data_IF_497558730519
#
_entry.id   IF_497558730519
#
_cell.length_a   1.000
_cell.length_b   1.000
_cell.length_c   1.000
_cell.angle_alpha   90.00
_cell.angle_beta   90.00
_cell.angle_gamma   90.00
#
_symmetry.space_group_name_H-M   'P 1'
#
loop_
_entity.id
_entity.type
_entity.pdbx_description
1 polymer ?
#
# COMPACT_ATOMS: atom_id res chain seq x y z
N UNK A 1 -19.16 6.08 -2.35
CA UNK A 1 -20.13 5.66 -3.57
C UNK A 1 -20.59 6.39 -4.21
N UNK A 2 -20.22 7.05 -5.19
CA UNK A 2 -21.10 7.74 -6.18
C UNK A 2 -22.06 7.17 -7.16
N UNK A 3 -23.04 7.58 -6.82
CA UNK A 3 -24.44 6.99 -7.11
C UNK A 3 -24.58 7.25 -8.23
N UNK A 4 -24.75 5.69 -9.31
CA UNK A 4 -24.81 6.05 -10.68
C UNK A 4 -25.91 5.89 -11.71
N UNK A 5 -26.79 7.09 -10.58
CA UNK A 5 -28.56 7.50 -11.00
C UNK A 5 -27.95 8.89 -10.91
N UNK A 6 -26.79 9.54 -11.43
CA UNK A 6 -27.42 11.09 -11.09
C UNK A 6 -27.44 11.31 -12.74
N UNK A 7 -29.00 11.72 -12.89
CA UNK A 7 -29.77 11.88 -14.14
C UNK A 7 -28.37 13.19 -14.71
N UNK A 8 -28.46 13.29 -15.95
CA UNK A 8 -27.78 14.06 -16.64
C UNK A 8 -28.52 15.31 -17.46
N UNK A 9 -28.86 15.97 -16.79
CA UNK A 9 -29.76 17.47 -17.03
C UNK A 9 -29.41 17.26 -18.62
N UNK A 10 -29.91 17.57 -19.36
CA UNK A 10 -29.81 17.96 -21.34
C UNK A 10 -29.14 19.28 -21.56
N UNK A 11 -28.03 19.77 -20.47
CA UNK A 11 -27.23 20.82 -21.02
C UNK A 11 -25.61 20.27 -21.19
N UNK A 12 -25.44 19.09 -21.51
CA UNK A 12 -24.39 17.90 -21.33
C UNK A 12 -23.71 18.14 -22.87
N UNK A 13 -24.09 18.31 -23.89
CA UNK A 13 -24.23 18.34 -25.29
C UNK A 13 -22.64 18.48 -26.04
N UNK A 14 -21.98 19.64 -24.75
CA UNK A 14 -21.03 20.13 -25.56
C UNK A 14 -20.01 19.89 -24.60
N UNK A 15 -19.19 19.29 -23.72
CA UNK A 15 -18.06 19.23 -22.85
C UNK A 15 -17.88 17.60 -23.84
N UNK A 16 -16.71 18.17 -24.42
CA UNK A 16 -15.51 18.20 -25.54
C UNK A 16 -14.37 17.44 -24.93
N UNK A 17 -14.28 17.49 -23.56
CA UNK A 17 -13.00 17.18 -22.55
C UNK A 17 -13.69 16.18 -21.50
N UNK A 18 -13.70 15.33 -21.94
CA UNK A 18 -13.79 14.18 -20.95
C UNK A 18 -12.82 13.49 -20.21
N UNK A 19 -11.77 13.89 -21.04
CA UNK A 19 -10.27 13.49 -20.48
C UNK A 19 -9.48 14.44 -19.68
N UNK A 20 -10.25 16.16 -19.71
CA UNK A 20 -10.23 17.23 -18.60
C UNK A 20 -10.79 17.10 -17.06
N UNK A 21 -11.12 16.12 -17.22
CA UNK A 21 -12.04 15.96 -16.00
C UNK A 21 -10.59 15.54 -14.60
N UNK A 22 -10.75 16.09 -13.73
CA UNK A 22 -9.69 15.34 -12.83
C UNK A 22 -10.20 15.56 -11.54
N UNK A 23 -11.66 15.42 -11.52
CA UNK A 23 -12.36 15.34 -10.47
C UNK A 23 -12.79 13.96 -9.55
N UNK A 24 -12.47 13.03 -10.92
CA UNK A 24 -11.79 11.54 -10.48
C UNK A 24 -11.31 10.95 -9.04
N UNK A 25 -10.14 12.04 -9.33
CA UNK A 25 -8.62 11.66 -8.33
C UNK A 25 -8.77 12.82 -7.37
N UNK A 26 -9.36 13.69 -7.05
CA UNK A 26 -9.43 14.29 -6.00
C UNK A 26 -9.87 14.31 -4.76
N UNK A 27 -10.98 12.87 -4.44
CA UNK A 27 -11.36 12.37 -3.69
C UNK A 27 -10.20 11.64 -2.68
N UNK A 28 -8.81 10.79 -3.64
CA UNK A 28 -8.26 10.14 -3.31
C UNK A 28 -6.72 10.63 -3.31
N UNK A 29 -6.57 12.29 -3.74
CA UNK A 29 -5.68 13.12 -3.07
C UNK A 29 -6.02 13.73 -1.59
N UNK A 30 -7.07 14.05 -1.06
CA UNK A 30 -7.58 14.19 0.08
C UNK A 30 -7.55 12.36 0.88
N UNK A 31 -7.54 11.48 0.29
CA UNK A 31 -6.73 10.69 1.19
C UNK A 31 -5.74 10.27 1.11
N UNK A 32 -4.85 10.31 0.55
CA UNK A 32 -3.51 10.92 0.63
C UNK A 32 -2.90 11.73 1.64
N UNK A 33 -3.45 12.73 1.37
CA UNK A 33 -3.50 14.20 1.91
C UNK A 33 -4.13 14.05 3.61
N UNK A 34 -4.15 13.87 4.00
CA UNK A 34 -4.89 13.11 5.49
C UNK A 34 -4.12 13.14 6.43
N UNK A 35 -3.98 13.59 7.73
CA UNK A 35 -2.51 13.21 8.34
C UNK A 35 -3.46 12.17 9.42
N UNK A 36 -4.30 11.50 9.65
CA UNK A 36 -5.08 10.45 10.13
C UNK A 36 -4.90 9.49 8.94
N UNK A 37 -4.66 8.46 9.06
CA UNK A 37 -4.72 7.20 8.05
C UNK A 37 -6.32 6.92 7.35
N UNK A 38 -6.10 6.26 5.86
CA UNK A 38 -7.41 6.74 5.05
C UNK A 38 -8.49 5.52 5.57
N UNK A 39 -8.50 4.77 6.50
CA UNK A 39 -9.40 4.09 6.75
C UNK A 39 -10.25 4.81 8.25
N UNK A 40 -9.46 6.05 8.46
CA UNK A 40 -9.95 7.10 9.85
C UNK A 40 -10.76 8.05 9.68
N UNK A 41 -12.08 8.19 10.01
CA UNK A 41 -12.85 9.26 10.27
C UNK A 41 -14.10 8.61 9.57
N UNK A 42 -15.09 9.57 9.26
CA UNK A 42 -16.44 9.58 8.97
C UNK A 42 -16.59 9.01 7.72
N UNK A 43 -15.66 8.92 6.88
CA UNK A 43 -15.24 8.06 5.72
C UNK A 43 -14.34 7.57 5.54
N UNK A 44 -13.92 6.30 5.03
CA UNK A 44 -12.95 5.12 4.67
C UNK A 44 -12.48 5.66 3.07
N UNK A 45 -11.47 6.39 2.77
CA UNK A 45 -10.56 6.70 1.68
C UNK A 45 -9.92 5.30 1.29
N UNK A 46 -9.73 4.34 1.61
CA UNK A 46 -8.17 3.49 1.40
C UNK A 46 -8.86 3.17 0.24
N UNK A 47 -9.46 3.16 -0.05
CA UNK A 47 -9.95 2.52 -1.82
C UNK A 47 -11.70 3.55 -2.52
N UNK A 48 -11.66 4.01 -3.79
CA UNK A 48 -12.97 4.21 -4.91
C UNK A 48 -12.54 3.54 -5.77
N UNK A 49 -14.04 2.92 -6.47
CA UNK A 49 -13.94 2.92 -7.82
C UNK A 49 -15.21 3.09 -7.99
N UNK A 50 -15.32 3.63 -9.10
CA UNK A 50 -16.64 3.77 -10.22
C UNK A 50 -16.47 4.18 -11.77
N UNK A 51 -17.58 3.96 -12.15
CA UNK A 51 -17.70 3.43 -13.97
C UNK A 51 -18.13 5.24 -14.15
N UNK A 52 -17.72 5.43 -15.36
CA UNK A 52 -18.39 6.45 -15.97
C UNK A 52 -19.10 5.96 -17.55
N UNK A 53 -20.05 6.80 -18.06
CA UNK A 53 -21.19 6.13 -18.84
C UNK A 53 -20.45 5.73 -19.98
N UNK A 54 -19.01 6.46 -20.35
CA UNK A 54 -18.55 6.18 -21.34
C UNK A 54 -17.48 4.82 -21.90
N UNK A 55 -17.99 4.21 -20.88
CA UNK A 55 -17.07 3.03 -20.95
C UNK A 55 -15.52 2.51 -20.01
N UNK A 56 -15.21 3.97 -19.32
CA UNK A 56 -14.16 4.44 -18.69
C UNK A 56 -14.82 4.00 -17.14
N UNK A 57 -13.27 3.27 -16.04
CA UNK A 57 -13.61 3.35 -14.90
C UNK A 57 -12.83 4.10 -14.38
N UNK A 58 -12.43 4.74 -13.05
CA UNK A 58 -11.43 5.09 -12.02
C UNK A 58 -11.36 3.80 -10.73
N UNK A 59 -10.31 3.89 -9.73
CA UNK A 59 -9.84 3.22 -9.11
C UNK A 59 -8.73 4.03 -8.82
N UNK A 60 -8.99 4.29 -7.49
CA UNK A 60 -8.20 4.34 -6.18
C UNK A 60 -7.34 3.20 -5.19
N UNK A 61 -6.43 3.40 -4.68
CA UNK A 61 -5.92 2.48 -3.75
C UNK A 61 -4.71 3.39 -3.05
N UNK A 62 -4.97 3.48 -1.77
CA UNK A 62 -4.00 4.15 -0.77
C UNK A 62 -3.31 3.14 -0.04
N UNK A 63 -1.69 2.65 -0.21
CA UNK A 63 -1.53 2.31 1.23
C UNK A 63 -0.65 3.10 2.15
N UNK A 64 -0.19 2.63 2.90
CA UNK A 64 0.88 2.97 3.71
C UNK A 64 1.86 2.13 4.43
N UNK A 65 2.72 2.73 4.81
CA UNK A 65 4.32 1.53 5.48
C UNK A 65 5.23 2.61 6.32
N UNK A 66 6.01 2.38 7.44
CA UNK A 66 6.96 3.58 7.94
C UNK A 66 8.28 3.12 7.56
N UNK A 67 9.10 4.12 7.65
CA UNK A 67 10.45 3.98 7.42
C UNK A 67 11.39 5.10 8.40
N UNK A 68 12.42 4.34 8.42
CA UNK A 68 12.97 5.16 9.60
C UNK A 68 14.08 6.44 8.50
N UNK A 69 14.09 7.44 8.91
CA UNK A 69 14.34 8.63 8.72
C UNK A 69 16.06 8.81 8.88
N UNK A 70 16.79 8.30 8.28
CA UNK A 70 18.01 8.17 8.48
C UNK A 70 18.45 9.49 7.97
N UNK A 71 18.97 10.62 8.08
CA UNK A 71 19.57 11.78 7.68
C UNK A 71 20.94 11.46 7.33
N UNK A 72 21.56 10.69 7.08
CA UNK A 72 23.13 10.61 6.78
C UNK A 72 22.98 9.66 5.61
N UNK A 73 22.03 8.76 5.43
CA UNK A 73 21.97 7.49 4.35
C UNK A 73 20.78 7.71 3.15
N UNK A 74 21.27 8.48 2.53
CA UNK A 74 20.68 8.60 0.88
C UNK A 74 19.69 7.09 0.87
N UNK A 75 18.24 7.23 0.80
CA UNK A 75 17.28 6.67 0.20
C UNK A 75 16.33 7.83 -0.64
N UNK A 76 16.85 7.69 -1.78
CA UNK A 76 15.34 7.08 -2.63
C UNK A 76 15.46 5.80 -3.34
N UNK A 77 14.24 4.96 -3.93
CA UNK A 77 14.01 4.23 -4.63
C UNK A 77 14.24 5.37 -5.58
N UNK A 78 15.43 5.21 -6.51
CA UNK A 78 15.89 6.86 -7.57
C UNK A 78 16.34 7.73 -6.92
N UNK A 79 17.68 7.66 -7.29
CA UNK A 79 18.64 8.88 -7.66
C UNK A 79 18.16 9.69 -8.77
N UNK A 80 17.16 9.50 -9.50
CA UNK A 80 16.70 10.55 -10.06
C UNK A 80 17.04 11.93 -10.03
N UNK A 81 17.62 12.23 -10.89
CA UNK A 81 18.21 13.81 -10.81
C UNK A 81 17.56 15.05 -10.48
N UNK A 82 17.29 16.33 -9.89
CA UNK A 82 16.28 17.67 -9.72
C UNK A 82 14.96 17.54 -10.06
N UNK A 83 14.53 16.96 -10.79
CA UNK A 83 12.95 17.14 -11.04
C UNK A 83 12.33 16.00 -9.86
N UNK A 84 13.22 14.84 -9.55
CA UNK A 84 12.61 14.22 -7.99
C UNK A 84 12.18 15.05 -7.12
N UNK A 85 11.64 15.94 -6.96
CA UNK A 85 10.68 16.57 -5.81
C UNK A 85 9.26 16.82 -6.04
N UNK A 86 8.95 15.90 -6.91
CA UNK A 86 6.87 16.03 -7.96
C UNK A 86 6.16 15.72 -6.72
N UNK A 87 6.73 14.78 -5.66
CA UNK A 87 5.90 14.36 -4.56
C UNK A 87 5.10 15.28 -3.69
N UNK A 88 4.16 15.24 -2.73
CA UNK A 88 3.72 15.69 -1.84
C UNK A 88 4.02 15.09 -0.49
N UNK A 89 5.31 16.22 0.28
CA UNK A 89 5.72 15.22 1.56
C UNK A 89 4.06 16.18 2.86
N UNK A 90 3.39 15.03 3.20
CA UNK A 90 2.93 15.96 4.21
C UNK A 90 2.95 15.24 5.59
N UNK A 91 3.40 16.07 6.82
CA UNK A 91 3.89 15.60 7.99
C UNK A 91 2.94 15.26 8.61
N UNK A 92 2.24 13.65 8.46
CA UNK A 92 2.07 12.68 9.09
C UNK A 92 2.51 12.03 10.73
N UNK A 93 2.18 10.87 10.96
CA UNK A 93 2.54 10.38 12.07
C UNK A 93 4.13 10.23 11.93
N UNK A 94 4.57 10.81 12.77
CA UNK A 94 5.78 10.55 13.40
C UNK A 94 6.34 10.00 14.57
N UNK A 95 7.54 8.94 14.27
CA UNK A 95 7.62 8.50 15.78
C UNK A 95 9.28 8.65 15.85
N UNK A 96 9.46 9.14 17.02
CA UNK A 96 10.87 8.79 17.71
C UNK A 96 10.91 7.73 18.48
N UNK A 97 11.93 7.07 17.98
CA UNK A 97 12.42 5.95 19.20
C UNK A 97 13.59 6.30 19.80
N UNK A 98 14.31 7.24 21.14
CA UNK A 98 15.62 6.72 21.48
C UNK A 98 16.37 5.91 20.91
N UNK A 99 18.16 5.95 20.27
CA UNK A 99 18.76 4.74 20.35
C UNK A 99 18.46 4.44 19.00
N UNK A 100 16.93 4.52 18.39
CA UNK A 100 16.59 4.26 16.97
C UNK A 100 16.15 5.58 15.67
N UNK A 101 16.03 6.31 16.41
CA UNK A 101 15.80 7.88 15.33
C UNK A 101 14.39 7.95 14.88
N UNK A 102 13.67 8.68 13.95
CA UNK A 102 12.50 8.82 14.00
C UNK A 102 12.31 8.21 12.43
N UNK A 103 11.13 7.43 13.11
CA UNK A 103 10.11 6.86 11.93
C UNK A 103 9.41 7.73 11.19
N UNK A 104 8.95 7.44 9.82
CA UNK A 104 8.23 8.63 9.34
C UNK A 104 7.13 7.68 8.69
N UNK A 105 5.94 7.87 9.07
CA UNK A 105 4.72 7.28 7.79
C UNK A 105 4.35 7.45 6.68
N UNK A 106 5.15 6.65 5.45
CA UNK A 106 4.83 6.72 4.28
C UNK A 106 3.72 6.51 3.84
N UNK A 107 3.15 7.11 2.79
CA UNK A 107 1.80 6.79 1.74
C UNK A 107 1.87 6.33 0.31
N UNK A 108 1.34 4.97 -0.05
CA UNK A 108 2.01 5.25 -1.35
C UNK A 108 -0.29 5.52 -2.61
N UNK A 109 -0.21 5.85 -2.87
CA UNK A 109 -1.59 6.10 -3.59
C UNK A 109 -1.21 5.96 -5.04
N UNK A 110 -2.31 4.80 -5.27
CA UNK A 110 -2.63 5.28 -7.13
C UNK A 110 -3.59 5.29 -7.31
N UNK A 111 -3.50 6.20 -8.56
CA UNK A 111 -4.96 6.61 -9.39
C UNK A 111 -5.07 6.45 -10.38
N UNK A 112 -5.95 5.84 -11.03
CA UNK A 112 -5.82 5.12 -12.47
C UNK A 112 -7.65 5.53 -13.29
N UNK A 113 -7.45 6.13 -14.04
CA UNK A 113 -8.27 5.92 -15.08
C UNK A 113 -8.27 5.22 -16.21
N UNK A 114 -9.31 4.28 -16.65
CA UNK A 114 -8.61 2.98 -17.69
C UNK A 114 -10.26 2.75 -18.08
N UNK A 115 -10.14 2.66 -19.62
CA UNK A 115 -11.26 2.10 -20.70
C UNK A 115 -11.09 0.81 -19.62
N UNK A 116 -12.58 0.37 -20.12
CA UNK A 116 -13.08 -0.89 -19.53
C UNK A 116 -12.05 -2.61 -20.35
N UNK A 117 -12.29 -1.77 -21.82
CA UNK A 117 -11.54 -2.85 -23.19
C UNK A 117 -10.10 -2.17 -22.87
N UNK A 118 -9.04 -3.01 -22.78
CA UNK A 118 -7.63 -2.27 -23.08
C UNK A 118 -7.20 -3.36 -24.55
N UNK A 119 -6.79 -3.07 -25.22
CA UNK A 119 -6.80 -3.49 -26.51
C UNK A 119 -5.36 -3.91 -27.56
N UNK A 120 -4.97 -4.39 -28.41
CA UNK A 120 -3.95 -5.37 -28.57
C UNK A 120 -3.04 -4.72 -29.96
N UNK A 121 -3.10 -3.35 -30.44
CA UNK A 121 -2.92 -2.63 -31.30
C UNK A 121 -1.77 -2.23 -31.30
N UNK A 122 -0.41 -2.72 -31.76
CA UNK A 122 1.01 -2.19 -32.30
C UNK A 122 2.22 -2.27 -30.74
N UNK A 123 3.20 -3.22 -31.05
CA UNK A 123 4.22 -3.03 -29.52
C UNK A 123 5.25 -1.86 -29.94
N UNK A 124 4.79 -0.67 -30.85
CA UNK A 124 6.16 0.38 -31.15
C UNK A 124 5.38 1.53 -30.83
N UNK A 125 4.20 1.28 -30.39
CA UNK A 125 3.85 3.03 -30.72
C UNK A 125 2.94 3.82 -29.02
N UNK A 126 3.68 3.93 -28.52
CA UNK A 126 2.78 5.08 -27.42
C UNK A 126 1.91 4.87 -26.13
N UNK A 127 1.61 4.76 -25.19
CA UNK A 127 0.65 4.34 -24.39
C UNK A 127 -0.63 5.58 -24.64
N UNK A 128 -1.43 4.58 -25.66
CA UNK A 128 -2.83 4.49 -26.12
C UNK A 128 -3.45 5.46 -24.96
N UNK A 129 -4.33 6.44 -25.43
CA UNK A 129 -5.38 6.86 -24.57
C UNK A 129 -6.53 6.66 -23.98
N UNK A 130 -6.23 5.02 -23.35
CA UNK A 130 -7.39 3.79 -22.92
C UNK A 130 -6.98 3.85 -21.34
N UNK A 131 -5.86 4.77 -20.94
CA UNK A 131 -5.37 4.37 -19.25
C UNK A 131 -4.29 5.84 -19.40
N UNK A 132 -4.80 6.33 -17.90
CA UNK A 132 -4.62 7.44 -17.32
C UNK A 132 -3.97 7.22 -15.99
N UNK A 133 -2.59 6.96 -15.44
CA UNK A 133 -2.26 6.62 -14.13
C UNK A 133 -1.53 6.70 -13.31
N UNK A 134 -1.21 7.54 -12.24
CA UNK A 134 0.18 8.27 -11.59
C UNK A 134 -0.08 7.37 -10.18
N UNK A 135 1.24 6.70 -9.64
CA UNK A 135 1.63 6.10 -8.40
C UNK A 135 1.95 7.53 -7.65
N UNK A 136 1.92 8.25 -6.40
CA UNK A 136 2.62 8.74 -6.22
C UNK A 136 2.63 8.25 -4.75
N UNK A 137 4.10 9.28 -3.92
CA UNK A 137 4.65 8.86 -2.63
C UNK A 137 4.55 10.54 -1.96
N UNK A 138 5.11 10.44 -0.61
CA UNK A 138 5.69 11.61 -0.17
C UNK A 138 6.85 12.11 -0.62
N UNK A 139 7.71 11.07 -1.64
CA UNK A 139 9.29 11.45 -2.22
C UNK A 139 8.67 12.32 -3.70
N UNK A 140 8.03 11.70 -4.39
CA UNK A 140 7.74 11.52 -5.74
C UNK A 140 6.29 11.20 -6.11
N UNK A 141 6.17 11.18 -7.32
CA UNK A 141 5.39 10.63 -8.73
C UNK A 141 5.58 10.16 -9.52
N UNK A 142 5.31 8.79 -10.20
CA UNK A 142 5.31 8.25 -11.26
C UNK A 142 4.01 7.97 -11.92
N UNK A 143 4.15 8.08 -13.63
CA UNK A 143 3.65 7.64 -14.46
C UNK A 143 3.33 5.72 -14.25
N UNK A 144 1.95 5.33 -14.56
CA UNK A 144 1.93 4.02 -14.60
C UNK A 144 2.32 3.47 -15.84
N UNK A 145 3.66 3.06 -16.34
CA UNK A 145 4.40 2.02 -17.14
C UNK A 145 3.39 1.13 -17.40
N UNK A 146 2.32 1.12 -17.92
CA UNK A 146 1.32 -0.21 -18.87
C UNK A 146 1.94 -0.52 -19.59
N UNK A 147 2.83 -1.71 -19.66
CA UNK A 147 3.28 -2.33 -21.22
C UNK A 147 2.71 -3.54 -20.45
N UNK A 148 1.88 -4.43 -21.13
CA UNK A 148 0.52 -4.85 -21.83
C UNK A 148 0.79 -6.17 -21.55
N UNK A 149 1.81 -6.89 -20.58
CA UNK A 149 2.20 -8.19 -20.42
C UNK A 149 2.23 -8.95 -18.96
N UNK A 150 2.64 -7.65 -18.00
CA UNK A 150 3.10 -8.13 -16.65
C UNK A 150 1.48 -8.99 -15.82
N UNK A 151 0.55 -8.77 -16.25
CA UNK A 151 -0.69 -10.08 -15.85
C UNK A 151 -0.47 -11.41 -15.81
N UNK A 152 -0.10 -11.72 -16.76
CA UNK A 152 0.06 -13.48 -17.22
C UNK A 152 1.34 -13.42 -16.19
N UNK A 153 1.99 -13.05 -16.22
CA UNK A 153 3.62 -13.59 -14.35
C UNK A 153 2.69 -13.78 -13.65
N UNK A 154 2.34 -12.95 -13.69
CA UNK A 154 1.24 -13.07 -11.96
C UNK A 154 -0.10 -14.25 -12.19
N UNK A 155 -0.34 -15.12 -12.78
CA UNK A 155 -1.27 -15.66 -12.96
C UNK A 155 -2.78 -14.66 -13.54
N UNK A 156 -2.79 -13.98 -13.53
CA UNK A 156 -4.29 -12.77 -13.51
C UNK A 156 -4.81 -13.27 -14.79
N UNK A 157 -5.76 -13.16 -15.07
CA UNK A 157 -6.47 -13.31 -16.40
C UNK A 157 -7.14 -12.12 -17.43
N UNK A 158 -6.62 -12.00 -18.38
CA UNK A 158 -6.90 -10.78 -19.09
C UNK A 158 -8.46 -10.68 -20.03
N UNK A 159 -9.77 -10.77 -19.65
CA UNK A 159 -11.16 -10.82 -20.27
C UNK A 159 -10.50 -9.58 -21.35
N UNK A 160 -11.19 -9.34 -22.82
CA UNK A 160 -11.23 -9.01 -23.53
C UNK A 160 -12.07 -7.16 -23.21
N UNK A 161 -13.16 -7.70 -22.82
CA UNK A 161 -13.91 -6.76 -21.84
C UNK A 161 -13.52 -5.88 -20.43
N UNK A 162 -12.88 -6.52 -20.10
CA UNK A 162 -12.37 -5.81 -18.43
C UNK A 162 -11.13 -5.93 -18.21
N UNK A 163 -10.41 -5.59 -19.44
CA UNK A 163 -8.92 -5.90 -19.65
C UNK A 163 -7.81 -4.75 -18.85
N UNK A 164 -8.80 -3.65 -19.07
CA UNK A 164 -8.24 -2.35 -17.55
C UNK A 164 -8.42 -2.71 -16.56
N UNK A 165 -9.89 -3.42 -16.28
CA UNK A 165 -9.40 -3.79 -14.44
C UNK A 165 -8.66 -5.01 -14.09
N UNK A 166 -8.27 -5.55 -15.01
CA UNK A 166 -7.01 -6.67 -15.05
C UNK A 166 -5.73 -5.72 -15.13
N UNK A 167 -5.56 -4.79 -15.68
CA UNK A 167 -4.56 -3.49 -15.19
C UNK A 167 -4.67 -2.78 -13.91
N UNK A 168 -6.05 -2.50 -13.33
CA UNK A 168 -5.83 -1.94 -12.31
C UNK A 168 -5.22 -3.17 -10.99
N UNK A 169 -5.55 -4.64 -10.99
CA UNK A 169 -5.26 -5.79 -10.15
C UNK A 169 -4.26 -5.73 -10.17
N UNK A 170 -3.21 -5.76 -11.56
CA UNK A 170 -1.70 -5.79 -11.83
C UNK A 170 -1.19 -4.63 -11.04
N UNK A 171 -1.38 -3.42 -11.37
CA UNK A 171 -0.61 -2.14 -10.28
C UNK A 171 -1.33 -2.72 -9.02
N UNK A 172 -1.82 -3.03 -8.30
CA UNK A 172 -2.09 -3.31 -6.70
C UNK A 172 -1.68 -4.22 -6.52
N UNK A 173 -1.13 -5.47 -7.58
CA UNK A 173 -0.19 -6.34 -6.98
C UNK A 173 1.40 -5.51 -6.73
N UNK A 174 1.72 -4.71 -8.15
CA UNK A 174 3.14 -3.85 -7.78
C UNK A 174 3.33 -3.40 -6.41
N UNK A 175 2.54 -2.67 -5.95
CA UNK A 175 2.09 -2.03 -5.14
C UNK A 175 2.48 -2.61 -3.81
N UNK A 176 1.82 -4.03 -3.49
CA UNK A 176 1.83 -4.35 -2.70
C UNK A 176 3.60 -5.06 -2.50
N UNK A 177 4.05 -5.46 -3.15
CA UNK A 177 5.23 -5.97 -3.62
C UNK A 177 6.22 -4.35 -3.09
N UNK A 178 5.69 -3.52 -3.31
CA UNK A 178 6.50 -2.28 -2.92
C UNK A 178 6.26 -1.65 -1.18
N UNK A 179 4.90 -1.86 -1.39
CA UNK A 179 4.47 -2.12 -0.09
C UNK A 179 5.64 -2.97 1.44
N UNK A 180 5.73 -4.27 0.71
CA UNK A 180 6.39 -5.06 1.70
C UNK A 180 7.45 -4.97 1.52
N UNK A 181 8.40 -4.51 0.68
CA UNK A 181 9.53 -4.01 0.65
C UNK A 181 9.85 -2.90 1.73
N UNK A 182 8.81 -1.64 1.81
CA UNK A 182 9.29 -0.77 2.97
C UNK A 182 9.14 -1.10 4.38
N UNK A 183 7.98 -2.01 4.30
CA UNK A 183 7.69 -2.87 5.65
C UNK A 183 9.21 -3.49 6.21
N UNK A 184 10.08 -4.30 5.41
CA UNK A 184 10.88 -5.00 5.60
C UNK A 184 12.00 -4.18 5.79
N UNK A 185 12.59 -3.35 5.17
CA UNK A 185 13.78 -2.32 4.97
C UNK A 185 13.11 -1.40 7.00
N UNK A 186 12.35 -1.39 7.04
CA UNK A 186 11.68 -0.65 8.48
C UNK A 186 12.24 -1.99 9.34
N UNK A 187 12.16 -3.11 9.40
CA UNK A 187 12.33 -4.18 9.67
C UNK A 187 13.60 -4.70 10.16
N UNK A 188 14.23 -4.32 8.52
CA UNK A 188 15.91 -4.33 9.34
C UNK A 188 16.55 -3.45 9.95
N UNK A 189 16.06 -2.42 10.01
CA UNK A 189 16.40 -1.17 10.49
C UNK A 189 16.27 -1.57 11.97
N UNK A 190 15.18 -2.31 12.78
CA UNK A 190 15.06 -2.52 13.82
C UNK A 190 15.17 -3.62 14.06
N UNK A 191 15.56 -4.19 13.77
CA UNK A 191 16.30 -5.66 13.70
C UNK A 191 18.42 -5.72 14.29
N UNK A 192 18.75 -4.67 12.82
CA UNK A 192 20.33 -4.34 13.13
C UNK A 192 20.56 -3.82 14.66
N UNK A 193 19.49 -2.75 15.07
CA UNK A 193 19.45 -2.39 16.41
C UNK A 193 19.11 -2.98 17.41
N UNK A 194 18.90 -3.70 17.48
CA UNK A 194 18.38 -5.23 18.24
C UNK A 194 19.57 -6.35 18.39
N UNK A 195 20.24 -6.17 17.32
CA UNK A 195 21.75 -7.15 17.44
C UNK A 195 22.92 -6.69 17.74
N UNK A 196 23.03 -5.17 17.44
CA UNK A 196 24.19 -4.47 17.78
C UNK A 196 24.18 -4.09 19.50
N UNK A 197 22.71 -4.10 20.29
CA UNK A 197 22.96 -4.70 21.50
C UNK A 197 23.39 -5.78 22.27
N UNK A 198 23.01 -6.95 21.38
CA UNK A 198 23.57 -8.46 21.86
C UNK A 198 25.11 -8.73 21.92
N UNK A 199 25.21 -7.66 20.90
CA UNK A 199 26.84 -8.24 20.56
C UNK A 199 27.61 -7.48 21.93
N UNK A 200 27.22 -6.56 22.45
CA UNK A 200 27.92 -5.75 23.34
C UNK A 200 27.63 -7.08 25.21
N UNK A 201 26.79 -7.50 25.01
CA UNK A 201 26.88 -8.35 25.81
C UNK A 201 27.65 -10.03 26.29
N UNK A 202 28.22 -10.11 25.05
CA UNK A 202 29.41 -11.64 24.75
C UNK A 202 30.36 -10.76 25.26
N UNK A 203 30.65 -9.78 25.93
CA UNK A 203 31.87 -9.57 26.38
C UNK A 203 31.63 -9.34 28.19
N UNK A 204 31.85 -10.16 28.86
CA UNK A 204 31.69 -10.41 30.03
C UNK A 204 32.18 -9.90 31.33
N UNK A 205 33.42 -8.93 30.52
CA UNK A 205 33.72 -7.34 31.14
C UNK A 205 32.71 -6.14 31.20
N UNK A 206 32.14 -5.96 29.47
CA UNK A 206 31.15 -5.08 29.92
C UNK A 206 29.98 -5.27 30.80
N UNK A 207 29.69 -6.70 30.43
CA UNK A 207 28.50 -7.38 31.63
C UNK A 207 28.62 -6.60 33.04
N UNK A 208 29.33 -7.15 33.66
CA UNK A 208 29.78 -6.90 35.29
C UNK A 208 29.86 -5.79 35.74
N UNK A 209 30.29 -4.53 34.43
CA UNK A 209 30.58 -3.06 34.47
C UNK A 209 29.07 -2.26 34.39
N UNK A 210 28.01 -3.03 33.48
CA UNK A 210 26.20 -3.05 33.00
C UNK A 210 25.48 -3.30 34.12
N UNK A 211 26.21 -4.08 35.29
CA UNK A 211 24.90 -4.82 36.11
C UNK A 211 24.95 -3.66 37.45
N UNK A 212 25.86 -2.75 37.22
CA UNK A 212 25.83 -1.81 38.85
C UNK A 212 25.48 -0.31 38.09
N UNK A 213 25.27 -0.15 36.88
CA UNK A 213 24.51 1.36 36.35
C UNK A 213 23.36 1.62 35.94
N UNK A 214 22.80 2.80 36.33
CA UNK A 214 21.63 3.19 35.63
C UNK A 214 21.55 2.54 34.25
N UNK A 215 21.86 2.25 33.55
CA UNK A 215 21.48 1.64 31.74
C UNK A 215 21.03 0.45 31.91
N UNK A 216 20.79 0.12 33.02
CA UNK A 216 19.75 -1.52 32.88
C UNK A 216 18.47 -1.06 32.94
N UNK A 217 18.61 -0.04 33.21
CA UNK A 217 16.74 0.59 33.12
C UNK A 217 16.25 1.08 31.65
N UNK A 218 17.91 1.86 31.04
CA UNK A 218 17.40 2.22 29.58
C UNK A 218 17.36 1.07 29.18
N UNK A 219 18.06 -0.02 28.81
CA UNK A 219 17.74 -1.06 27.90
C UNK A 219 17.03 -2.14 28.08
N UNK A 220 16.10 -2.42 29.50
CA UNK A 220 14.70 -2.68 30.28
C UNK A 220 13.27 -1.78 29.01
N UNK A 221 13.66 -0.22 29.50
CA UNK A 221 12.68 0.71 28.79
C UNK A 221 12.65 0.83 27.09
N UNK A 222 13.90 0.25 26.34
CA UNK A 222 14.16 0.35 25.24
C UNK A 222 13.33 -0.86 24.22
N UNK A 223 13.45 -2.19 25.05
CA UNK A 223 12.46 -3.32 25.02
C UNK A 223 11.24 -3.01 24.68
N UNK A 224 10.84 -2.31 26.02
CA UNK A 224 9.33 -2.30 26.00
C UNK A 224 8.67 -1.15 24.94
N UNK A 225 9.70 0.04 24.03
CA UNK A 225 9.51 0.46 23.10
C UNK A 225 9.48 -0.07 22.14
N UNK A 226 10.30 -1.09 21.60
CA UNK A 226 10.01 -1.88 20.50
C UNK A 226 9.19 -2.90 20.71
N UNK A 227 8.67 -3.43 21.77
CA UNK A 227 7.46 -4.32 21.83
C UNK A 227 6.24 -3.51 21.66
N UNK A 228 5.86 -2.69 21.94
CA UNK A 228 4.95 -1.16 21.31
C UNK A 228 4.80 -0.95 20.34
N UNK A 229 6.34 -0.81 19.59
CA UNK A 229 6.51 -0.18 17.90
C UNK A 229 5.85 -1.91 17.77
N UNK A 230 5.93 -2.92 17.81
CA UNK A 230 5.73 -4.14 17.04
C UNK A 230 4.25 -4.34 17.13
N UNK A 231 3.57 -3.79 18.39
CA UNK A 231 2.12 -3.98 18.32
C UNK A 231 1.62 -2.83 17.55
N UNK A 232 1.92 -1.97 17.06
CA UNK A 232 1.51 -0.73 16.26
C UNK A 232 1.85 -1.14 14.80
N UNK A 233 3.09 -1.42 14.90
CA UNK A 233 3.19 -2.32 13.17
C UNK A 233 2.47 -3.74 12.77
N UNK A 234 2.31 -4.26 13.94
CA UNK A 234 0.78 -5.65 13.55
C UNK A 234 -0.34 -4.85 12.75
N UNK A 235 -0.85 -3.69 13.55
CA UNK A 235 -2.37 -3.21 13.23
C UNK A 235 -2.09 -2.60 12.13
N UNK A 236 -0.88 -1.77 11.17
CA UNK A 236 -1.11 -1.14 10.28
C UNK A 236 -0.53 -2.25 9.24
N UNK A 237 0.24 -3.53 9.03
CA UNK A 237 0.71 -4.44 8.07
C UNK A 237 -1.00 -4.97 8.15
N UNK A 238 -1.80 -5.31 8.80
CA UNK A 238 -3.34 -5.91 8.71
C UNK A 238 -4.26 -5.27 7.69
N UNK A 239 -3.86 -3.76 7.75
CA UNK A 239 -4.60 -2.91 6.96
C UNK A 239 -4.94 -2.95 5.10
N UNK A 240 -4.16 -3.23 4.55
CA UNK A 240 -3.81 -3.56 3.14
C UNK A 240 -4.87 -4.91 2.74
N UNK A 241 -4.47 -6.20 3.30
CA UNK A 241 -5.55 -7.37 3.44
C UNK A 241 -6.81 -7.36 3.59
N UNK A 242 -6.98 -6.67 4.69
CA UNK A 242 -8.83 -6.33 4.68
C UNK A 242 -8.96 -5.24 3.51
N UNK A 243 -8.45 -4.00 3.43
CA UNK A 243 -8.91 -3.13 2.33
C UNK A 243 -9.22 -3.64 0.83
N UNK A 244 -8.18 -4.96 0.67
CA UNK A 244 -8.10 -5.26 -0.92
C UNK A 244 -9.52 -6.65 -0.95
N UNK A 245 -9.64 -7.28 0.42
CA UNK A 245 -10.69 -8.22 0.67
C UNK A 245 -12.53 -7.27 0.32
N UNK A 246 -12.23 -5.97 0.54
CA UNK A 246 -13.44 -5.33 0.99
C UNK A 246 -13.67 -4.68 -0.45
N UNK A 247 -12.43 -4.45 -1.25
CA UNK A 247 -12.61 -4.01 -2.58
C UNK A 247 -12.99 -5.07 -3.60
N UNK A 248 -12.90 -6.21 -3.48
CA UNK A 248 -13.29 -7.43 -4.28
C UNK A 248 -14.85 -7.93 -3.76
N UNK A 249 -15.42 -7.36 -2.56
CA UNK A 249 -16.83 -7.36 -2.01
C UNK A 249 -17.84 -6.64 -2.50
N UNK A 250 -17.27 -5.14 -2.45
CA UNK A 250 -17.77 -4.27 -3.25
C UNK A 250 -18.04 -4.53 -4.88
N UNK A 251 -17.03 -4.80 -5.25
CA UNK A 251 -16.98 -5.42 -6.98
C UNK A 251 -18.42 -5.70 -7.18
N UNK A 252 -18.34 -7.49 -6.31
CA UNK A 252 -19.14 -8.64 -6.39
C UNK A 252 -20.34 -7.68 -6.31
N UNK A 253 -20.54 -7.17 -5.48
CA UNK A 253 -22.23 -5.94 -4.94
C UNK A 253 -22.49 -5.59 -5.99
N UNK A 254 -21.69 -4.49 -6.82
CA UNK A 254 -21.44 -3.40 -7.71
C UNK A 254 -22.07 -4.03 -9.02
N UNK A 255 -21.39 -4.84 -9.32
CA UNK A 255 -21.70 -5.93 -10.88
C UNK A 255 -21.82 -7.86 -10.78
N UNK A 256 -22.60 -7.71 -10.15
CA UNK A 256 -22.97 -9.08 -9.78
C UNK A 256 -23.66 -9.92 -11.30
N UNK A 257 -23.21 -9.96 -12.59
CA UNK A 257 -23.24 -10.68 -13.91
C UNK A 257 -24.22 -11.81 -13.16
N UNK A 258 -25.52 -11.14 -13.55
CA UNK A 258 -26.74 -11.63 -14.26
C UNK A 258 -27.57 -11.95 -12.96
N UNK A 259 -29.04 -11.90 -13.07
CA UNK A 259 -29.81 -11.40 -11.64
C UNK A 259 -30.39 -9.66 -11.57
N UNK A 260 -29.78 -8.84 -12.08
CA UNK A 260 -30.19 -7.56 -11.94
C UNK A 260 -31.04 -7.19 -13.36
N UNK A 261 -31.92 -6.34 -12.93
CA UNK A 261 -33.34 -5.71 -14.00
C UNK A 261 -32.42 -4.62 -15.14
N UNK A 262 -30.90 -4.67 -14.61
CA UNK A 262 -30.52 -3.28 -15.53
C UNK A 262 -28.98 -3.89 -16.45
N UNK A 263 -28.87 -3.15 -17.44
CA UNK A 263 -28.16 -3.81 -18.18
C UNK A 263 -26.46 -3.51 -17.39
N UNK A 264 -25.81 -4.46 -17.21
CA UNK A 264 -24.68 -4.91 -16.97
C UNK A 264 -23.63 -4.44 -17.55
N UNK A 265 -22.31 -3.80 -16.93
CA UNK A 265 -21.57 -3.71 -17.92
C UNK A 265 -20.73 -4.50 -18.32
N UNK A 266 -20.69 -5.93 -17.27
CA UNK A 266 -19.55 -7.03 -18.25
C UNK A 266 -20.35 -8.28 -17.67
N UNK A 267 -20.00 -9.11 -19.05
CA UNK A 267 -20.86 -10.32 -19.10
C UNK A 267 -20.51 -11.47 -17.72
N UNK A 268 -21.44 -12.49 -17.63
CA UNK A 268 -20.90 -13.57 -16.30
C UNK A 268 -19.70 -13.92 -16.84
N UNK A 269 -18.84 -14.11 -17.73
CA UNK A 269 -17.50 -14.94 -17.87
C UNK A 269 -16.54 -14.40 -17.48
N UNK A 270 -16.89 -13.10 -17.77
CA UNK A 270 -15.75 -12.14 -18.09
C UNK A 270 -15.47 -11.66 -16.17
N UNK A 271 -16.89 -11.27 -15.41
CA UNK A 271 -17.28 -11.31 -13.70
C UNK A 271 -16.72 -12.59 -13.39
N UNK A 272 -16.78 -13.88 -13.40
CA UNK A 272 -16.08 -14.61 -13.26
C UNK A 272 -14.27 -15.01 -13.05
N UNK A 273 -13.99 -14.40 -14.67
CA UNK A 273 -12.83 -13.86 -14.24
C UNK A 273 -11.98 -12.70 -13.62
N UNK A 274 -12.88 -11.82 -13.52
CA UNK A 274 -12.05 -10.60 -12.83
C UNK A 274 -12.27 -10.87 -11.32
N UNK A 275 -13.83 -11.91 -10.50
CA UNK A 275 -13.45 -12.19 -9.31
C UNK A 275 -12.13 -13.04 -9.06
N UNK A 276 -11.41 -14.51 -9.82
CA UNK A 276 -10.61 -15.02 -9.59
C UNK A 276 -9.44 -14.00 -9.44
N UNK A 277 -8.85 -12.86 -10.22
CA UNK A 277 -8.32 -12.18 -9.97
C UNK A 277 -8.13 -11.53 -9.03
N UNK A 278 -9.63 -11.08 -8.23
CA UNK A 278 -8.97 -10.26 -6.92
C UNK A 278 -9.19 -11.46 -5.72
N UNK A 279 -9.39 -12.85 -5.83
CA UNK A 279 -8.71 -13.84 -4.97
C UNK A 279 -7.32 -14.26 -4.66
N UNK A 280 -6.76 -14.08 -6.47
CA UNK A 280 -5.34 -14.01 -6.33
C UNK A 280 -4.26 -12.90 -5.85
N UNK A 281 -4.96 -12.15 -6.04
CA UNK A 281 -4.33 -10.40 -5.40
C UNK A 281 -4.57 -10.65 -4.31
N UNK A 282 -5.85 -10.98 -3.27
CA UNK A 282 -5.76 -11.66 -2.35
C UNK A 282 -5.15 -12.56 -1.15
N UNK A 283 -4.72 -13.21 -1.86
CA UNK A 283 -3.68 -14.62 -1.97
C UNK A 283 -2.28 -14.17 -1.70
N UNK A 284 -1.97 -13.11 -2.38
CA UNK A 284 -0.33 -12.60 -2.81
C UNK A 284 -0.34 -11.67 -1.14
N UNK A 285 -1.44 -10.64 -1.26
CA UNK A 285 -1.78 -9.85 -0.04
C UNK A 285 -1.27 -10.55 1.17
N UNK A 286 -2.12 -11.65 1.57
CA UNK A 286 -2.22 -12.75 2.77
C UNK A 286 -0.74 -12.99 2.98
N UNK A 287 0.23 -13.59 1.76
CA UNK A 287 1.44 -14.29 2.32
C UNK A 287 2.58 -13.14 2.24
N UNK A 288 2.61 -11.75 1.88
CA UNK A 288 3.44 -10.97 2.22
C UNK A 288 2.87 -10.43 3.83
N UNK A 289 1.28 -10.63 3.69
CA UNK A 289 1.25 -9.77 5.37
C UNK A 289 1.67 -10.84 6.28
N UNK A 290 1.38 -12.87 5.89
CA UNK A 290 2.17 -13.47 6.93
C UNK A 290 3.75 -13.35 7.05
N UNK A 291 4.06 -13.07 5.91
CA UNK A 291 5.52 -12.87 6.39
C UNK A 291 5.84 -12.36 7.06
N UNK A 292 5.74 -10.93 6.81
CA UNK A 292 5.63 -10.07 7.47
C UNK A 292 5.32 -10.11 9.05
N UNK A 293 4.23 -10.54 9.55
CA UNK A 293 3.72 -10.80 10.92
C UNK A 293 4.42 -12.17 11.28
N UNK A 294 5.19 -13.08 10.70
CA UNK A 294 5.90 -13.79 11.12
C UNK A 294 6.91 -13.40 12.13
N UNK A 295 7.55 -12.48 10.98
CA UNK A 295 8.92 -11.93 11.50
C UNK A 295 8.71 -11.23 12.58
N UNK A 296 7.17 -10.31 12.94
CA UNK A 296 7.50 -9.38 13.63
C UNK A 296 7.57 -10.83 15.35
N UNK A 297 6.44 -11.61 14.66
CA UNK A 297 6.51 -12.65 16.08
C UNK A 297 7.99 -13.13 16.61
N UNK A 298 8.70 -13.25 15.86
CA UNK A 298 9.83 -14.02 15.84
C UNK A 298 10.52 -12.83 16.88
N UNK A 299 10.40 -11.73 16.44
CA UNK A 299 11.31 -11.10 16.83
C UNK A 299 10.64 -10.52 18.62
N UNK A 300 9.15 -10.54 18.67
CA UNK A 300 8.97 -10.31 19.88
C UNK A 300 8.82 -11.40 20.48
N UNK A 301 9.10 -12.41 20.63
CA UNK A 301 9.42 -13.57 21.07
C UNK A 301 10.99 -13.69 21.53
N UNK A 302 12.04 -12.93 20.64
CA UNK A 302 13.11 -12.99 20.93
C UNK A 302 13.55 -11.48 22.28
N UNK A 303 12.52 -10.80 22.01
CA UNK A 303 12.61 -9.64 22.94
C UNK A 303 12.05 -9.95 24.33
N UNK A 304 11.24 -11.10 24.08
CA UNK A 304 10.97 -11.21 25.84
C UNK A 304 11.40 -12.68 26.41
N UNK A 305 11.94 -13.27 25.29
CA UNK A 305 13.20 -14.49 26.29
C UNK A 305 14.59 -13.58 26.60
N UNK A 306 14.77 -12.72 25.85
CA UNK A 306 15.90 -11.53 26.63
C UNK A 306 15.31 -10.92 28.09
N UNK A 307 14.42 -10.73 27.74
CA UNK A 307 13.96 -9.69 28.89
C UNK A 307 13.78 -10.59 30.78
N UNK A 308 12.94 -11.69 30.04
CA UNK A 308 13.07 -13.20 31.35
C UNK A 308 14.07 -13.56 31.38
N UNK A 309 15.06 -14.05 30.38
CA UNK A 309 16.30 -14.48 30.82
C UNK A 309 17.30 -13.51 31.85
N UNK A 310 17.37 -12.04 31.45
CA UNK A 310 17.45 -11.27 32.34
C UNK A 310 17.20 -11.12 33.74
N UNK A 311 16.06 -12.00 33.86
CA UNK A 311 14.83 -11.73 35.30
C UNK A 311 15.23 -13.46 35.91
N UNK A 312 16.11 -14.34 35.41
CA UNK A 312 16.43 -15.41 35.86
C UNK A 312 17.68 -15.63 36.47
N UNK A 313 19.05 -14.98 35.95
CA UNK A 313 20.06 -14.99 36.59
C UNK A 313 20.33 -13.93 37.83
N UNK A 314 19.11 -14.37 38.83
CA UNK A 314 19.29 -13.62 40.23
C UNK A 314 19.14 -14.50 41.48
#
# INVERSE_FOLDING_TARGET
>A
MSNPNKHKTELDSHNSYVDQDIFWCLDSLQAFCRLQGPTIGERDLSFSFGTCPDRWMYFHFTLHYFFLDTTEVSTPIEAASDASRSGLRCDRLNMTIPGIGRLEEMRLLVSMRVATRYGTKSPTEEPSPSAVGFVMTDAGHSSTHTTRTDWTGRGLQSPMEASGVTLFQTMIWNLLDLWEHGWSQCLDAVDALLDFQSDDLSNEILLEAQMFDDERMSKTKHMFLVLRLFANFRKNISTPSQTIRRMQKEWAKAYKGRYSDRLERFDRLTQVAILENWDRVILHSDRLHAKLLDRIRSKEEDCRNYRDGVRFNF
#
